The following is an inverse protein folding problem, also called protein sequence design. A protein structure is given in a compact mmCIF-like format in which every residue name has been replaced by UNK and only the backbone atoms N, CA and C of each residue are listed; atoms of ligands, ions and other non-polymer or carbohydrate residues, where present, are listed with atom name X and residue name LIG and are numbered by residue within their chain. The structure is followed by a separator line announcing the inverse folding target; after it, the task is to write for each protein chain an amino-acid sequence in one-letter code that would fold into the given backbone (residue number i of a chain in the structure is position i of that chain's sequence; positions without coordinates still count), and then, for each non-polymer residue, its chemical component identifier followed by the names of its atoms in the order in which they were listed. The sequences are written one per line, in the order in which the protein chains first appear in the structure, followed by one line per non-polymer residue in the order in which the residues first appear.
data_IF_985651627291
#
_entry.id   IF_985651627291
#
_cell.length_a   1.000
_cell.length_b   1.000
_cell.length_c   1.000
_cell.angle_alpha   90.00
_cell.angle_beta   90.00
_cell.angle_gamma   90.00
#
_symmetry.space_group_name_H-M   'P 1'
#
loop_
_entity.id
_entity.type
_entity.pdbx_description
1 polymer ?
#
# COMPACT_ATOMS: atom_id res chain seq x y z
N UNK A 1 2.89 44.86 -50.33
CA UNK A 1 3.37 43.82 -50.50
C UNK A 1 3.75 43.80 -48.72
N UNK A 2 3.85 42.42 -48.20
CA UNK A 2 3.79 42.51 -46.88
C UNK A 2 4.77 42.23 -45.85
N UNK A 3 4.52 43.25 -44.91
CA UNK A 3 5.46 43.45 -43.49
C UNK A 3 5.81 42.46 -42.98
N UNK A 4 6.86 41.73 -43.04
CA UNK A 4 7.18 40.61 -41.95
C UNK A 4 7.32 40.95 -40.30
N UNK A 5 6.63 40.73 -39.77
CA UNK A 5 7.28 40.63 -38.01
C UNK A 5 7.35 39.44 -37.43
N UNK A 6 8.23 39.21 -37.50
CA UNK A 6 9.09 37.85 -36.56
C UNK A 6 8.00 37.83 -35.21
N UNK A 7 7.08 37.74 -34.66
CA UNK A 7 6.81 37.63 -33.16
C UNK A 7 7.84 36.79 -31.92
N UNK A 8 8.40 37.25 -31.25
CA UNK A 8 9.05 36.26 -30.44
C UNK A 8 8.38 35.43 -29.86
N UNK A 9 8.24 34.01 -30.13
CA UNK A 9 7.82 33.00 -29.11
C UNK A 9 8.37 32.34 -28.36
N UNK A 10 9.03 33.14 -26.80
CA UNK A 10 9.56 32.65 -25.87
C UNK A 10 8.45 31.28 -25.41
N UNK A 11 8.58 30.35 -25.95
CA UNK A 11 8.29 29.08 -24.94
C UNK A 11 8.56 29.24 -23.61
N UNK A 12 8.00 29.53 -22.50
CA UNK A 12 8.11 28.90 -20.66
C UNK A 12 8.27 28.20 -21.13
N UNK A 13 9.38 27.19 -20.69
CA UNK A 13 9.37 26.08 -20.84
C UNK A 13 9.24 25.74 -19.01
N UNK A 14 7.68 25.66 -18.53
CA UNK A 14 8.08 25.29 -17.54
C UNK A 14 8.72 23.97 -16.81
N UNK A 15 9.50 24.38 -16.07
CA UNK A 15 10.47 23.53 -15.51
C UNK A 15 9.34 22.45 -14.50
N UNK A 16 8.44 22.00 -14.94
CA UNK A 16 7.53 21.17 -13.56
C UNK A 16 8.62 20.22 -13.21
N UNK A 17 9.41 20.57 -12.13
CA UNK A 17 10.29 19.68 -11.81
C UNK A 17 10.29 20.29 -10.25
N UNK A 18 9.50 19.97 -9.27
CA UNK A 18 9.33 20.08 -8.05
C UNK A 18 8.42 20.64 -7.29
N UNK A 19 6.96 20.80 -7.78
CA UNK A 19 5.57 20.79 -7.43
C UNK A 19 4.63 19.53 -7.01
N UNK A 20 5.54 18.69 -5.43
CA UNK A 20 5.01 17.86 -5.09
C UNK A 20 3.96 18.55 -4.48
N UNK A 21 2.55 18.39 -5.12
CA UNK A 21 1.58 19.08 -4.53
C UNK A 21 0.84 19.01 -3.54
N UNK A 22 0.72 19.52 -2.68
CA UNK A 22 -0.01 19.77 -1.42
C UNK A 22 -0.60 18.63 -1.53
N UNK A 23 -1.60 18.47 -2.48
CA UNK A 23 -2.56 17.08 -2.75
C UNK A 23 -1.68 15.72 -2.49
N UNK A 24 -0.37 15.25 -3.03
CA UNK A 24 0.43 14.39 -2.31
C UNK A 24 0.85 14.39 -1.17
N UNK A 25 0.97 15.62 -0.56
CA UNK A 25 1.65 15.61 1.22
C UNK A 25 0.81 15.00 1.90
N UNK A 26 -0.69 15.40 1.12
CA UNK A 26 -1.49 14.84 2.57
C UNK A 26 -2.01 13.87 2.38
N UNK A 27 -1.96 12.98 0.65
CA UNK A 27 -2.32 11.44 0.62
C UNK A 27 -0.65 11.12 1.26
N UNK A 28 0.26 11.35 1.05
CA UNK A 28 1.62 9.89 1.72
C UNK A 28 1.17 10.63 3.65
N UNK A 29 0.68 11.83 4.12
CA UNK A 29 0.53 11.35 5.76
C UNK A 29 -0.59 10.77 5.61
N UNK A 30 -1.45 10.83 5.34
CA UNK A 30 -2.82 10.00 5.28
C UNK A 30 -2.87 9.04 5.10
N UNK A 31 -2.16 7.95 4.48
CA UNK A 31 -2.24 6.64 4.06
C UNK A 31 -0.95 6.33 5.17
N UNK A 32 0.34 6.70 4.67
CA UNK A 32 1.09 6.09 5.24
C UNK A 32 1.41 6.18 6.90
N UNK A 33 2.19 5.05 7.62
CA UNK A 33 2.38 3.88 8.74
C UNK A 33 1.58 2.73 9.08
N UNK A 34 1.14 2.47 10.41
CA UNK A 34 1.12 1.10 10.51
C UNK A 34 -0.86 0.95 10.34
N UNK A 35 -0.77 -0.48 9.33
CA UNK A 35 -2.34 -0.71 9.62
C UNK A 35 -2.42 -2.13 10.30
N UNK A 36 -3.44 -2.15 11.16
CA UNK A 36 -3.59 -3.33 11.61
C UNK A 36 -5.36 -4.42 11.75
N UNK A 37 -5.00 -5.71 11.31
CA UNK A 37 -6.34 -5.97 11.86
C UNK A 37 -5.93 -7.94 11.77
N UNK A 38 -7.11 -8.80 11.65
CA UNK A 38 -7.37 -9.94 11.57
C UNK A 38 -8.06 -10.41 10.88
N UNK A 39 -7.27 -11.18 9.67
CA UNK A 39 -7.74 -12.00 8.98
C UNK A 39 -7.86 -13.49 9.40
N UNK A 40 -9.00 -13.89 8.66
CA UNK A 40 -9.03 -15.11 9.00
C UNK A 40 -8.53 -16.64 7.22
N UNK A 41 -7.39 -17.00 7.99
CA UNK A 41 -6.70 -17.94 6.65
C UNK A 41 -6.81 -19.35 7.20
N UNK A 42 -7.26 -19.99 6.18
CA UNK A 42 -6.95 -21.91 6.33
C UNK A 42 -7.83 -22.05 7.22
N UNK A 43 -9.18 -22.06 6.95
CA UNK A 43 -10.57 -22.52 7.74
C UNK A 43 -10.91 -21.82 8.96
N UNK A 44 -10.33 -20.61 9.21
CA UNK A 44 -10.73 -20.04 10.06
C UNK A 44 -9.63 -19.71 11.65
N UNK A 45 -8.46 -20.06 11.36
CA UNK A 45 -7.50 -19.36 12.28
C UNK A 45 -7.38 -18.40 12.43
N UNK A 46 -7.58 -17.28 13.33
CA UNK A 46 -7.41 -15.70 13.25
C UNK A 46 -5.84 -15.71 13.11
N UNK A 47 -5.22 -14.69 12.03
CA UNK A 47 -4.18 -14.03 12.03
C UNK A 47 -4.06 -12.65 12.29
N UNK A 48 -3.33 -12.23 13.01
CA UNK A 48 -2.88 -10.49 13.13
C UNK A 48 -2.26 -10.09 11.68
N UNK A 49 -2.53 -9.32 11.36
CA UNK A 49 -1.40 -8.27 9.96
C UNK A 49 -1.13 -7.01 10.91
N UNK A 50 0.15 -6.94 10.24
CA UNK A 50 0.71 -5.25 10.62
C UNK A 50 0.70 -5.21 9.33
N UNK A 51 0.25 -3.97 8.51
CA UNK A 51 0.70 -3.89 7.25
C UNK A 51 1.29 -1.93 7.38
N UNK A 52 2.57 -1.97 7.68
CA UNK A 52 3.45 -0.94 7.21
C UNK A 52 3.26 -0.39 5.86
N UNK A 53 2.63 0.86 5.61
CA UNK A 53 2.48 1.63 4.35
C UNK A 53 3.88 2.76 4.47
N UNK A 54 4.22 2.75 2.87
CA UNK A 54 5.01 4.28 2.71
C UNK A 54 4.37 4.44 1.62
N UNK A 55 4.07 5.85 1.21
CA UNK A 55 4.06 6.45 0.15
C UNK A 55 5.28 6.99 -0.71
N UNK A 56 5.48 7.28 -2.06
CA UNK A 56 6.51 7.69 -2.64
C UNK A 56 6.17 8.76 -3.69
N UNK A 57 6.77 9.61 -3.60
CA UNK A 57 6.05 10.78 -4.47
C UNK A 57 5.99 9.84 -6.04
N UNK A 58 4.81 10.46 -7.05
CA UNK A 58 4.40 9.67 -7.99
C UNK A 58 3.74 8.20 -8.25
N UNK A 59 2.96 8.66 -6.86
CA UNK A 59 2.32 7.21 -6.40
C UNK A 59 2.66 5.91 -6.32
N UNK A 60 4.11 5.76 -5.89
CA UNK A 60 4.50 4.29 -5.91
C UNK A 60 4.21 4.00 -4.37
N UNK A 61 4.04 2.67 -4.06
CA UNK A 61 4.02 2.68 -2.69
C UNK A 61 4.70 1.55 -2.39
N UNK A 62 5.51 1.40 -1.23
CA UNK A 62 6.07 0.11 -0.37
C UNK A 62 5.41 -0.19 0.81
N UNK A 63 4.97 -1.46 1.19
CA UNK A 63 4.59 -2.35 2.25
C UNK A 63 5.36 -3.03 2.78
N UNK A 64 5.46 -3.12 4.10
CA UNK A 64 6.07 -4.70 4.39
C UNK A 64 5.19 -5.31 5.63
N UNK A 65 4.62 -6.31 5.10
CA UNK A 65 3.24 -7.44 5.96
C UNK A 65 3.70 -8.39 7.18
N UNK A 66 3.70 -8.40 8.11
CA UNK A 66 3.95 -9.04 9.14
C UNK A 66 3.03 -9.64 9.86
N UNK A 67 3.08 -10.82 9.76
CA UNK A 67 1.64 -12.13 10.07
C UNK A 67 2.22 -12.81 11.47
N UNK A 68 1.58 -12.63 12.73
CA UNK A 68 1.43 -13.06 13.99
C UNK A 68 0.01 -14.13 13.80
N UNK A 69 0.64 -14.74 14.82
CA UNK A 69 -1.02 -16.05 15.10
C UNK A 69 -1.52 -15.35 16.48
N UNK A 70 -2.92 -15.06 16.42
CA UNK A 70 -3.68 -14.09 17.78
C UNK A 70 -4.15 -15.32 18.17
N UNK A 71 -3.33 -15.60 19.48
CA UNK A 71 -3.78 -16.44 20.46
C UNK A 71 -2.64 -16.68 22.09
N UNK A 72 -3.36 -17.70 23.01
CA UNK A 72 -2.83 -18.23 24.14
C UNK A 72 -1.60 -18.69 23.76
N UNK A 73 -1.09 -18.68 22.43
CA UNK A 73 0.38 -19.53 22.19
C UNK A 73 1.50 -18.81 22.60
N UNK A 74 1.73 -17.48 22.55
CA UNK A 74 2.52 -16.92 22.55
C UNK A 74 2.52 -15.90 20.83
N UNK A 75 3.09 -14.24 21.03
CA UNK A 75 3.11 -13.69 19.53
C UNK A 75 3.97 -14.47 19.07
N UNK A 76 4.05 -15.11 18.31
CA UNK A 76 4.82 -15.99 17.23
C UNK A 76 4.70 -15.08 15.30
N UNK A 77 5.73 -14.22 15.93
CA UNK A 77 5.40 -14.23 14.04
C UNK A 77 5.99 -15.58 13.26
N UNK A 78 4.72 -15.71 12.02
CA UNK A 78 4.70 -16.77 11.20
C UNK A 78 5.04 -16.65 9.61
N UNK A 79 4.88 -15.00 9.79
CA UNK A 79 5.55 -14.71 8.06
C UNK A 79 5.86 -13.26 8.41
N UNK A 80 6.70 -12.10 7.54
CA UNK A 80 6.80 -11.33 6.96
C UNK A 80 7.33 -11.46 5.44
N UNK A 81 6.91 -10.41 5.00
CA UNK A 81 7.14 -9.91 3.13
C UNK A 81 6.83 -8.33 2.76
N UNK A 82 7.67 -8.07 1.81
CA UNK A 82 7.54 -6.84 1.18
C UNK A 82 6.28 -7.01 0.08
N UNK A 83 5.86 -6.00 -0.51
CA UNK A 83 4.96 -5.63 -1.07
C UNK A 83 5.19 -4.45 -1.97
N UNK A 84 5.23 -4.40 -3.35
CA UNK A 84 5.16 -3.10 -4.01
C UNK A 84 4.42 -2.89 -4.89
N UNK A 85 3.63 -2.17 -5.54
CA UNK A 85 2.55 -1.25 -6.25
C UNK A 85 2.39 0.30 -5.93
N UNK A 86 1.02 0.70 -6.13
CA UNK A 86 1.09 1.95 -6.79
C UNK A 86 -0.84 2.41 -5.92
N UNK A 87 -0.69 3.60 -5.79
CA UNK A 87 -1.67 4.25 -5.58
C UNK A 87 -2.00 5.08 -6.41
N UNK A 88 -3.48 4.90 -6.99
CA UNK A 88 -3.92 6.10 -8.27
C UNK A 88 -4.75 7.03 -7.28
N UNK A 89 -4.41 8.12 -6.69
CA UNK A 89 -5.12 9.25 -6.59
C UNK A 89 -6.72 9.56 -6.85
N UNK A 90 -6.51 9.41 -8.61
CA UNK A 90 -8.00 9.68 -9.09
C UNK A 90 -8.66 8.54 -8.65
N UNK A 91 -8.60 7.68 -8.47
CA UNK A 91 -9.63 6.40 -8.15
C UNK A 91 -9.69 5.70 -6.88
N UNK A 92 -8.58 6.39 -6.06
CA UNK A 92 -8.39 5.89 -4.55
C UNK A 92 -7.75 4.55 -4.70
N UNK A 93 -7.63 3.98 -6.01
CA UNK A 93 -7.17 2.48 -5.77
C UNK A 93 -5.83 2.51 -5.39
N UNK A 94 -5.52 1.35 -4.15
CA UNK A 94 -4.21 0.79 -3.76
C UNK A 94 -3.94 -0.52 -4.27
N UNK A 95 -3.14 -0.50 -5.36
CA UNK A 95 -2.74 -2.31 -5.70
C UNK A 95 -1.42 -2.34 -5.39
N UNK A 96 -0.88 -3.76 -4.13
CA UNK A 96 0.16 -4.06 -3.95
C UNK A 96 0.31 -5.67 -4.34
N UNK A 97 1.48 -5.71 -5.16
CA UNK A 97 2.14 -7.47 -5.30
C UNK A 97 3.23 -7.56 -4.53
N UNK A 98 2.98 -8.62 -4.07
CA UNK A 98 4.34 -9.54 -3.08
C UNK A 98 5.24 -9.03 -3.84
N UNK A 99 6.73 -8.64 -3.47
CA UNK A 99 8.00 -9.01 -3.69
C UNK A 99 8.85 -10.20 -3.51
N UNK A 100 8.70 -10.26 -2.28
CA UNK A 100 9.68 -11.39 -1.52
C UNK A 100 9.48 -12.11 0.09
N UNK A 101 9.88 -12.94 0.51
CA UNK A 101 9.49 -13.23 1.89
C UNK A 101 10.47 -12.51 2.64
N UNK A 102 10.57 -12.00 3.85
CA UNK A 102 11.61 -11.03 4.49
C UNK A 102 12.05 -12.43 5.81
N UNK A 103 10.88 -13.15 6.03
CA UNK A 103 11.32 -13.85 7.16
C UNK A 103 9.78 -14.48 7.42
N UNK A 104 10.03 -15.34 8.84
CA UNK A 104 9.59 -15.97 9.29
C UNK A 104 9.08 -17.34 9.33
N UNK A 105 8.45 -18.34 9.46
CA UNK A 105 8.46 -20.17 9.25
C UNK A 105 7.91 -19.98 7.89
N UNK A 106 6.57 -19.19 7.63
CA UNK A 106 5.72 -19.44 6.24
C UNK A 106 6.87 -19.28 5.06
N UNK A 107 8.15 -18.22 5.28
CA UNK A 107 8.84 -18.63 3.81
C UNK A 107 9.98 -19.77 3.40
N UNK A 108 9.63 -20.81 4.84
CA UNK A 108 10.74 -21.96 4.16
C UNK A 108 9.40 -23.02 4.04
N UNK A 109 8.13 -22.62 4.06
CA UNK A 109 6.80 -24.12 3.77
C UNK A 109 6.74 -23.88 2.70
N UNK A 110 6.46 -25.30 1.88
CA UNK A 110 5.94 -25.53 0.84
C UNK A 110 4.12 -24.96 0.88
N UNK A 111 4.16 -24.50 -0.59
CA UNK A 111 2.50 -24.06 -0.72
C UNK A 111 2.23 -22.78 0.23
N UNK A 112 3.19 -22.00 0.96
CA UNK A 112 2.98 -20.54 1.54
C UNK A 112 2.47 -19.53 0.89
N UNK A 113 1.74 -18.73 0.74
CA UNK A 113 1.22 -17.98 -0.44
C UNK A 113 1.63 -16.63 0.17
N UNK A 114 2.17 -15.31 -0.30
CA UNK A 114 1.68 -13.85 -0.07
C UNK A 114 0.78 -13.72 -0.72
N UNK A 115 0.06 -13.19 0.13
CA UNK A 115 -1.57 -12.35 -0.15
C UNK A 115 -1.12 -11.04 -0.88
N UNK A 116 -1.40 -10.69 -2.34
CA UNK A 116 -1.76 -9.17 -2.62
C UNK A 116 -2.96 -8.54 -2.17
N UNK A 117 -2.37 -6.90 -2.30
CA UNK A 117 -3.78 -6.08 -1.47
C UNK A 117 -4.03 -5.37 -2.66
N UNK A 118 -5.57 -5.35 -2.95
CA UNK A 118 -5.78 -4.70 -4.09
C UNK A 118 -7.23 -4.10 -3.72
N UNK A 119 -7.44 -2.90 -3.14
CA UNK A 119 -8.43 -2.53 -2.70
C UNK A 119 -8.92 -0.82 -2.83
N UNK A 120 -9.80 -0.23 -2.59
CA UNK A 120 -10.09 1.45 -2.87
C UNK A 120 -9.24 1.71 -1.32
N UNK A 121 -8.98 2.78 -1.24
CA UNK A 121 -8.51 3.49 0.11
C UNK A 121 -8.36 4.94 0.02
N UNK A 122 -9.59 5.44 0.24
CA UNK A 122 -9.48 7.25 0.21
C UNK A 122 -8.54 7.64 1.34
N UNK A 123 -8.43 8.85 1.15
CA UNK A 123 -7.67 9.12 2.01
C UNK A 123 -8.09 9.59 3.83
N UNK A 124 -9.34 9.58 3.92
CA UNK A 124 -9.78 10.08 4.88
C UNK A 124 -10.11 8.64 5.33
N UNK A 125 -10.44 7.99 5.08
CA UNK A 125 -10.52 6.55 5.49
C UNK A 125 -9.85 6.12 6.68
N UNK A 126 -10.19 5.60 7.72
CA UNK A 126 -9.47 4.95 8.75
C UNK A 126 -9.51 3.44 8.38
N UNK A 127 -9.79 2.74 8.01
CA UNK A 127 -10.15 1.26 7.44
C UNK A 127 -9.66 1.29 5.51
N UNK A 128 -9.37 -0.10 5.84
CA UNK A 128 -9.07 -0.64 4.58
C UNK A 128 -9.53 -1.89 4.41
N UNK A 129 -10.51 -2.52 3.65
CA UNK A 129 -11.14 -3.89 3.12
C UNK A 129 -10.42 -4.01 2.54
N UNK A 130 -9.91 -5.34 2.87
CA UNK A 130 -8.94 -6.60 1.78
C UNK A 130 -9.97 -6.99 1.65
N UNK A 131 -10.03 -7.51 0.15
CA UNK A 131 -11.31 -8.35 -0.80
C UNK A 131 -10.48 -9.90 -0.24
N UNK A 132 -11.45 -10.91 -0.14
CA UNK A 132 -11.23 -12.27 -0.69
C UNK A 132 -9.91 -12.84 -1.72
N UNK A 133 -8.70 -13.31 -0.78
CA UNK A 133 -8.20 -13.46 -1.19
C UNK A 133 -7.92 -15.45 -1.15
N UNK A 134 -6.67 -16.04 -1.81
CA UNK A 134 -6.56 -17.53 -1.84
C UNK A 134 -5.92 -17.80 -0.75
N UNK A 135 -7.04 -18.02 -0.08
CA UNK A 135 -6.74 -19.12 1.04
C UNK A 135 -7.65 -18.18 2.52
N UNK A 136 -8.23 -16.63 1.80
CA UNK A 136 -8.50 -16.23 3.33
C UNK A 136 -9.78 -14.78 2.90
N UNK A 137 -10.78 -15.33 4.29
CA UNK A 137 -11.70 -14.45 4.25
C UNK A 137 -11.72 -12.93 3.77
N UNK A 138 -12.98 -12.30 3.72
CA UNK A 138 -12.54 -10.39 3.41
C UNK A 138 -12.22 -10.11 4.89
N UNK A 139 -11.65 -8.94 4.75
CA UNK A 139 -11.18 -8.37 6.36
C UNK A 139 -10.42 -7.09 6.35
N UNK A 140 -10.74 -6.40 7.35
CA UNK A 140 -10.60 -5.13 7.54
C UNK A 140 -9.26 -4.66 8.39
N UNK A 141 -8.39 -3.99 8.01
CA UNK A 141 -7.63 -3.52 8.52
C UNK A 141 -7.44 -1.87 8.62
N UNK A 142 -7.34 -1.20 10.16
CA UNK A 142 -7.39 -0.44 10.84
C UNK A 142 -5.65 0.78 11.01
N UNK A 143 -5.84 1.81 10.63
CA UNK A 143 -5.04 2.71 10.88
C UNK A 143 -4.43 2.80 12.17
N UNK A 144 -3.29 3.01 12.59
CA UNK A 144 -3.00 2.89 13.70
C UNK A 144 -2.80 4.53 14.14
N UNK A 145 -2.97 5.18 14.93
CA UNK A 145 -2.87 6.22 15.59
C UNK A 145 -0.85 6.04 15.47
N UNK A 146 -0.36 7.51 14.26
CA UNK A 146 0.58 7.40 14.48
C UNK A 146 1.37 8.52 15.33
#
# INVERSE_FOLDING_TARGET
MKRTALALALLATATMAGCETAGELLVSSTMSGDWTGTAYCAYGVPIEMVLTLGYLPGGATTATNKIAFKGDVGEAVIASYTLRGTYDAATYKLSLQPEGWIGGMAATKPGAVMLPIETQLEPSSRTMKVQASSGCSPFELSKQPG
#
